data_IF_288537580466
#
_entry.id   IF_288537580466
#
_cell.length_a   1.000
_cell.length_b   1.000
_cell.length_c   1.000
_cell.angle_alpha   90.00
_cell.angle_beta   90.00
_cell.angle_gamma   90.00
#
_symmetry.space_group_name_H-M   'P 1'
#
loop_
_entity.id
_entity.type
_entity.pdbx_description
1 polymer ?
#
# COMPACT_ATOMS: atom_id res chain seq x y z
N UNK A 1 -36.05 -14.97 -17.82
CA UNK A 1 -37.13 -14.99 -18.11
C UNK A 1 -37.45 -15.91 -19.26
N UNK A 2 -38.98 -16.56 -19.35
CA UNK A 2 -39.44 -17.03 -20.33
C UNK A 2 -39.78 -16.17 -21.49
N UNK A 3 -39.03 -16.86 -22.98
CA UNK A 3 -39.49 -16.00 -24.27
C UNK A 3 -40.15 -17.27 -25.01
N UNK A 4 -41.08 -16.66 -25.43
CA UNK A 4 -42.27 -17.80 -26.49
C UNK A 4 -41.33 -17.88 -28.05
N UNK A 5 -41.38 -19.21 -28.57
CA UNK A 5 -40.96 -19.33 -29.96
C UNK A 5 -41.97 -20.37 -30.17
N UNK A 6 -41.70 -20.24 -31.76
CA UNK A 6 -42.71 -20.99 -32.35
C UNK A 6 -42.00 -22.14 -33.20
N UNK A 7 -42.25 -23.40 -33.27
CA UNK A 7 -41.60 -24.30 -33.76
C UNK A 7 -42.82 -24.60 -35.10
N UNK A 8 -42.04 -24.01 -36.43
CA UNK A 8 -43.04 -24.74 -37.64
C UNK A 8 -42.58 -25.63 -38.45
N UNK A 9 -43.36 -26.84 -38.63
CA UNK A 9 -43.24 -27.92 -39.42
C UNK A 9 -42.76 -27.70 -40.78
N UNK A 10 -42.02 -28.10 -41.59
CA UNK A 10 -41.46 -27.98 -42.78
C UNK A 10 -42.63 -28.85 -43.25
N UNK A 11 -43.31 -30.19 -43.09
CA UNK A 11 -44.26 -30.48 -43.51
C UNK A 11 -45.75 -30.23 -43.51
N UNK A 12 -46.21 -29.70 -44.44
CA UNK A 12 -48.02 -28.19 -44.08
C UNK A 12 -49.02 -29.31 -43.79
N UNK A 13 -48.91 -30.33 -43.55
CA UNK A 13 -50.05 -31.66 -42.48
C UNK A 13 -49.95 -30.89 -41.25
N UNK A 14 -48.88 -30.24 -40.72
CA UNK A 14 -49.03 -29.93 -39.29
C UNK A 14 -48.65 -28.54 -39.45
N UNK A 15 -49.44 -28.00 -38.11
CA UNK A 15 -50.02 -26.71 -37.69
C UNK A 15 -48.67 -26.25 -36.83
N UNK A 16 -48.32 -25.33 -36.72
CA UNK A 16 -47.35 -24.07 -35.92
C UNK A 16 -47.84 -24.83 -34.38
N UNK A 17 -46.62 -24.36 -33.83
CA UNK A 17 -46.77 -24.86 -32.62
C UNK A 17 -45.84 -24.27 -31.20
N UNK A 18 -46.30 -23.13 -30.65
CA UNK A 18 -45.65 -22.63 -29.69
C UNK A 18 -45.58 -23.45 -28.55
N UNK A 19 -44.60 -22.67 -28.12
CA UNK A 19 -43.68 -23.26 -26.78
C UNK A 19 -43.04 -21.69 -26.25
N UNK A 20 -43.06 -21.76 -24.64
CA UNK A 20 -41.99 -21.07 -23.83
C UNK A 20 -40.59 -22.17 -23.16
N UNK A 21 -39.62 -21.21 -23.83
CA UNK A 21 -38.21 -21.48 -23.19
C UNK A 21 -37.77 -20.44 -22.28
N UNK A 22 -37.12 -20.81 -21.43
CA UNK A 22 -35.99 -19.95 -20.24
C UNK A 22 -34.54 -20.15 -21.06
N UNK A 23 -34.17 -18.81 -20.81
CA UNK A 23 -32.94 -18.59 -21.54
C UNK A 23 -32.18 -18.38 -19.92
N UNK A 24 -30.78 -18.50 -19.14
CA UNK A 24 -30.17 -18.89 -18.88
C UNK A 24 -29.02 -17.60 -18.83
N UNK A 25 -28.86 -16.31 -18.88
CA UNK A 25 -27.91 -15.27 -18.99
C UNK A 25 -26.96 -15.29 -18.06
N UNK A 26 -25.42 -15.51 -18.01
CA UNK A 26 -24.90 -15.29 -17.48
C UNK A 26 -24.15 -13.88 -16.91
N UNK A 27 -23.68 -13.24 -15.76
CA UNK A 27 -23.03 -11.97 -15.74
C UNK A 27 -21.63 -11.86 -16.90
N UNK A 28 -21.32 -11.01 -17.35
CA UNK A 28 -20.41 -10.53 -18.15
C UNK A 28 -18.86 -10.47 -17.42
N UNK A 29 -18.08 -10.71 -18.07
CA UNK A 29 -16.36 -10.07 -17.27
C UNK A 29 -15.95 -8.91 -18.04
N UNK A 30 -15.78 -7.81 -17.34
CA UNK A 30 -15.32 -6.59 -18.52
C UNK A 30 -14.28 -6.79 -18.89
N UNK A 31 -13.68 -7.15 -19.76
CA UNK A 31 -12.37 -6.85 -20.89
C UNK A 31 -11.17 -5.77 -20.60
N UNK A 32 -10.47 -5.98 -20.08
CA UNK A 32 -9.23 -4.98 -19.87
C UNK A 32 -7.93 -5.26 -20.93
N UNK A 33 -8.02 -4.22 -21.30
CA UNK A 33 -6.96 -4.01 -22.26
C UNK A 33 -5.59 -3.53 -21.81
N UNK A 34 -4.36 -3.72 -22.49
CA UNK A 34 -3.22 -3.45 -22.00
C UNK A 34 -3.03 -2.27 -21.69
N UNK A 35 -3.40 -1.37 -22.89
CA UNK A 35 -3.44 0.58 -22.54
C UNK A 35 -4.35 0.69 -21.04
N UNK A 36 -5.53 0.07 -20.73
CA UNK A 36 -5.59 0.19 -19.49
C UNK A 36 -4.89 -0.04 -18.55
N UNK A 37 -4.44 -0.89 -18.65
CA UNK A 37 -3.66 -1.81 -17.30
C UNK A 37 -2.42 -0.90 -17.73
N UNK A 38 -1.83 -0.47 -18.42
CA UNK A 38 -0.33 0.12 -18.29
C UNK A 38 -0.90 1.72 -17.88
N UNK A 39 -2.30 2.28 -18.12
CA UNK A 39 -2.42 3.53 -17.65
C UNK A 39 -2.98 3.39 -16.01
N UNK A 40 -2.50 2.74 -15.49
CA UNK A 40 -3.15 2.53 -13.46
C UNK A 40 -1.90 2.64 -13.66
N UNK A 41 -2.09 3.83 -12.18
CA UNK A 41 -1.26 4.18 -11.15
C UNK A 41 -2.00 4.47 -9.74
N UNK A 42 -0.81 4.44 -9.00
CA UNK A 42 -0.66 4.16 -7.27
C UNK A 42 -0.55 5.34 -6.74
N UNK A 43 -0.71 6.28 -5.84
CA UNK A 43 0.01 7.21 -4.95
C UNK A 43 0.82 6.60 -4.17
N UNK A 44 2.08 6.99 -3.92
CA UNK A 44 2.92 6.74 -2.96
C UNK A 44 2.03 6.59 -1.79
N UNK A 45 2.70 5.55 -0.74
CA UNK A 45 2.61 5.90 0.79
C UNK A 45 4.40 5.87 1.25
N UNK A 46 3.56 6.33 2.97
CA UNK A 46 5.14 6.50 3.82
C UNK A 46 4.99 5.28 4.49
N UNK A 47 5.83 4.34 4.65
CA UNK A 47 6.38 3.01 5.36
C UNK A 47 5.32 3.17 7.19
N UNK A 48 4.46 2.44 7.47
CA UNK A 48 3.54 2.27 7.83
C UNK A 48 2.24 2.12 7.53
N UNK A 49 2.04 2.80 6.08
CA UNK A 49 0.76 2.94 5.96
C UNK A 49 -0.18 1.49 5.03
N UNK A 50 -0.87 1.37 5.17
CA UNK A 50 -1.99 0.25 4.71
C UNK A 50 -1.51 0.19 3.22
N UNK A 51 -1.66 -0.52 2.44
CA UNK A 51 -2.20 -0.45 0.58
C UNK A 51 -3.76 0.37 0.34
N UNK A 52 -4.43 0.06 1.16
CA UNK A 52 -5.99 0.84 1.12
C UNK A 52 -5.63 2.17 1.33
N UNK A 53 -4.62 2.63 1.52
CA UNK A 53 -4.55 4.62 1.61
C UNK A 53 -3.67 4.93 0.68
N UNK A 54 -3.03 4.10 -0.14
CA UNK A 54 -2.69 4.11 -1.73
C UNK A 54 -4.10 4.56 -2.62
N UNK A 55 -3.76 5.51 -3.38
CA UNK A 55 -5.44 5.94 -4.24
C UNK A 55 -4.98 5.26 -5.48
N UNK A 56 -5.74 4.35 -6.36
CA UNK A 56 -5.95 4.13 -7.72
C UNK A 56 -5.98 5.27 -8.69
N UNK A 57 -5.49 5.27 -9.61
CA UNK A 57 -6.15 6.08 -10.77
C UNK A 57 -6.07 5.62 -11.86
N UNK A 58 -6.26 5.35 -13.18
CA UNK A 58 -6.70 5.58 -14.54
C UNK A 58 -7.30 5.46 -15.22
N UNK A 59 -7.92 4.67 -16.53
CA UNK A 59 -9.16 4.96 -17.48
C UNK A 59 -9.42 3.60 -16.98
N UNK A 60 -10.83 3.76 -16.93
CA UNK A 60 -12.06 2.47 -16.64
C UNK A 60 -12.27 1.41 -18.12
N UNK A 61 -12.82 0.37 -18.17
CA UNK A 61 -12.89 -0.30 -19.19
C UNK A 61 -14.49 -0.09 -19.49
N UNK A 62 -15.35 0.15 -18.24
CA UNK A 62 -16.73 0.53 -17.78
C UNK A 62 -16.95 1.47 -16.65
N UNK A 63 -18.19 2.02 -16.47
CA UNK A 63 -18.16 2.71 -15.45
C UNK A 63 -18.03 1.55 -13.83
N UNK A 64 -17.01 2.08 -13.14
CA UNK A 64 -16.88 1.50 -12.37
C UNK A 64 -14.89 2.07 -11.51
N UNK A 65 -14.71 1.20 -10.78
CA UNK A 65 -13.21 1.37 -9.81
C UNK A 65 -12.64 0.72 -9.51
N UNK A 66 -11.42 0.57 -9.31
CA UNK A 66 -10.39 0.15 -8.97
C UNK A 66 -9.97 -0.06 -7.08
N UNK A 67 -10.17 -1.05 -6.64
CA UNK A 67 -9.56 -0.97 -5.45
C UNK A 67 -8.42 -2.32 -5.43
N UNK A 68 -7.34 -2.38 -4.31
CA UNK A 68 -6.45 -2.90 -3.56
C UNK A 68 -7.40 -4.46 -3.43
N UNK A 69 -6.74 -5.78 -3.79
CA UNK A 69 -7.39 -6.87 -3.48
C UNK A 69 -6.92 -7.34 -1.86
N UNK A 70 -5.77 -6.91 -1.94
CA UNK A 70 -5.33 -7.26 -0.14
C UNK A 70 -4.90 -5.97 0.18
N UNK A 71 -6.11 -5.25 0.51
CA UNK A 71 -5.60 -3.00 0.60
C UNK A 71 -4.89 -3.76 2.68
N UNK A 72 -5.44 -4.39 3.06
CA UNK A 72 -4.31 -4.18 4.55
C UNK A 72 -3.04 -4.67 4.68
N UNK A 73 -2.77 -5.03 3.55
CA UNK A 73 -1.05 -5.10 3.59
C UNK A 73 -0.59 -3.94 3.63
N UNK A 74 0.96 -3.96 4.52
CA UNK A 74 1.49 -3.16 4.80
C UNK A 74 2.91 -2.84 3.52
N UNK A 75 3.23 -2.25 2.64
CA UNK A 75 3.92 -2.41 1.75
C UNK A 75 5.34 -1.95 2.35
N UNK A 76 6.93 -2.74 2.58
CA UNK A 76 8.33 -1.98 2.45
C UNK A 76 8.87 -1.20 1.92
N UNK A 77 9.66 -0.45 2.19
CA UNK A 77 10.60 0.86 1.45
C UNK A 77 11.35 0.13 0.51
N UNK A 78 11.59 -0.63 0.62
CA UNK A 78 12.63 -1.44 -0.23
C UNK A 78 11.85 -2.80 -1.13
N UNK A 79 10.54 -3.55 -1.22
CA UNK A 79 9.94 -4.76 -1.44
C UNK A 79 9.85 -4.25 -2.75
N UNK A 80 9.42 -5.32 -3.53
CA UNK A 80 8.70 -5.21 -4.94
C UNK A 80 7.37 -4.65 -5.19
N UNK A 81 6.71 -4.54 -4.11
CA UNK A 81 5.54 -3.41 -4.03
C UNK A 81 4.57 -3.81 -5.12
N UNK A 82 4.18 -4.48 -5.62
CA UNK A 82 3.91 -4.73 -7.47
C UNK A 82 2.21 -5.80 -6.34
N UNK A 83 0.81 -5.31 -6.45
CA UNK A 83 -0.21 -5.44 -5.54
C UNK A 83 -1.28 -5.44 -6.52
N UNK A 84 -1.88 -6.81 -6.64
CA UNK A 84 -3.09 -7.27 -7.45
C UNK A 84 -3.98 -6.16 -7.34
N UNK A 85 -4.42 -5.63 -8.31
CA UNK A 85 -5.79 -4.36 -8.45
C UNK A 85 -7.01 -5.46 -9.32
N UNK A 86 -8.33 -5.32 -8.24
CA UNK A 86 -9.31 -5.40 -9.01
C UNK A 86 -10.46 -4.33 -9.36
N UNK A 87 -10.99 -4.58 -10.14
CA UNK A 87 -11.79 -3.72 -11.00
C UNK A 87 -13.32 -4.02 -10.98
N UNK A 88 -14.09 -3.09 -9.75
CA UNK A 88 -15.81 -3.21 -9.76
C UNK A 88 -16.22 -2.81 -10.61
N UNK A 89 -16.93 -3.54 -11.48
CA UNK A 89 -17.94 -2.48 -12.24
C UNK A 89 -19.17 -1.78 -11.57
N UNK A 90 -19.92 -0.53 -11.68
CA UNK A 90 -20.75 -0.15 -11.45
C UNK A 90 -22.10 -0.90 -11.16
N UNK A 91 -22.53 -1.94 -12.23
CA UNK A 91 -23.50 -2.37 -12.23
C UNK A 91 -22.82 -4.23 -12.36
N UNK A 92 -23.29 -4.41 -11.44
CA UNK A 92 -22.68 -5.58 -10.61
C UNK A 92 -23.96 -6.74 -10.90
N UNK A 93 -25.27 -6.29 -11.22
CA UNK A 93 -26.35 -7.28 -11.76
C UNK A 93 -25.58 -8.06 -13.27
N UNK A 94 -25.18 -7.26 -14.25
CA UNK A 94 -24.83 -7.75 -15.45
C UNK A 94 -23.06 -7.79 -15.46
N UNK A 95 -22.64 -7.65 -14.76
CA UNK A 95 -20.80 -7.85 -14.33
C UNK A 95 -20.57 -8.08 -13.06
N UNK A 96 -19.01 -9.00 -13.51
CA UNK A 96 -18.64 -9.73 -12.13
C UNK A 96 -17.41 -9.05 -12.10
N UNK A 97 -16.67 -8.49 -11.06
CA UNK A 97 -15.33 -7.55 -10.90
C UNK A 97 -14.28 -8.70 -11.26
N UNK A 98 -13.24 -7.91 -11.60
CA UNK A 98 -12.32 -8.91 -12.53
C UNK A 98 -10.85 -8.34 -12.30
N UNK A 99 -9.75 -9.61 -11.69
CA UNK A 99 -8.57 -8.81 -11.01
C UNK A 99 -8.25 -7.74 -12.66
N UNK A 100 -7.22 -6.94 -12.14
CA UNK A 100 -6.54 -6.48 -13.56
C UNK A 100 -5.17 -6.76 -13.81
N UNK A 101 -4.43 -7.31 -12.86
CA UNK A 101 -3.28 -7.10 -12.56
C UNK A 101 -2.65 -6.93 -11.89
N UNK A 102 -1.26 -6.28 -11.49
CA UNK A 102 -0.31 -6.13 -10.64
C UNK A 102 -0.10 -4.60 -10.66
N UNK A 103 -0.15 -3.62 -10.22
CA UNK A 103 0.34 -1.83 -10.08
C UNK A 103 1.65 -1.86 -8.83
N UNK A 104 2.41 -1.33 -9.17
CA UNK A 104 3.91 -1.10 -7.84
C UNK A 104 3.36 0.30 -7.56
N UNK A 105 3.58 0.17 -6.08
CA UNK A 105 3.42 1.81 -5.17
C UNK A 105 4.68 1.94 -4.62
N UNK A 106 5.39 3.07 -4.80
CA UNK A 106 6.33 3.75 -4.30
C UNK A 106 5.92 3.61 -2.85
N UNK A 107 6.77 3.03 -2.04
CA UNK A 107 7.15 3.19 -0.57
C UNK A 107 7.74 4.60 0.04
N UNK A 108 7.92 5.50 0.79
CA UNK A 108 8.81 6.42 1.03
C UNK A 108 9.41 6.17 2.69
N UNK A 109 10.75 6.21 3.11
CA UNK A 109 10.95 6.18 4.53
C UNK A 109 10.31 7.17 5.03
N UNK A 110 9.54 6.76 6.42
CA UNK A 110 9.24 7.65 7.79
C UNK A 110 9.91 7.77 8.19
N UNK A 111 10.27 8.77 9.24
CA UNK A 111 10.69 8.98 10.50
C UNK A 111 10.33 8.05 11.71
N UNK A 112 11.15 7.88 12.18
CA UNK A 112 10.84 6.53 13.33
C UNK A 112 9.72 7.65 14.48
N UNK A 113 8.76 7.47 14.94
CA UNK A 113 8.20 7.86 15.93
C UNK A 113 8.50 7.82 16.69
N UNK A 114 9.75 8.34 17.67
CA UNK A 114 9.87 7.84 18.86
C UNK A 114 9.63 8.48 19.92
N UNK A 115 8.88 7.86 20.98
CA UNK A 115 7.90 8.00 22.27
C UNK A 115 9.09 9.06 23.17
N UNK A 116 8.53 9.84 24.37
CA UNK A 116 9.46 10.37 25.34
C UNK A 116 9.88 8.99 26.01
N UNK A 117 9.51 8.19 26.43
CA UNK A 117 9.74 7.13 26.61
C UNK A 117 11.30 6.94 26.25
N UNK A 118 11.40 6.46 24.98
CA UNK A 118 12.44 5.68 23.84
C UNK A 118 13.11 7.54 24.18
N UNK A 119 13.02 8.09 23.84
CA UNK A 119 14.04 9.69 24.09
C UNK A 119 14.51 9.28 25.28
N UNK A 120 14.28 9.44 26.59
CA UNK A 120 14.77 9.10 28.13
C UNK A 120 15.78 7.42 28.06
N UNK A 121 15.28 6.81 27.47
CA UNK A 121 16.06 5.20 27.30
C UNK A 121 17.84 5.79 26.33
N UNK A 122 17.25 6.60 25.68
CA UNK A 122 18.55 7.12 24.32
C UNK A 122 20.03 7.96 25.80
N UNK A 123 20.84 7.04 26.31
CA UNK A 123 22.01 7.82 27.16
C UNK A 123 22.64 7.68 26.37
N UNK A 124 23.89 8.39 26.94
CA UNK A 124 25.25 8.69 26.64
C UNK A 124 26.38 8.25 27.98
N UNK A 125 27.66 7.99 27.74
CA UNK A 125 28.50 7.93 28.72
C UNK A 125 29.16 9.21 29.40
N UNK A 126 29.66 8.86 30.78
CA UNK A 126 30.37 9.87 31.26
C UNK A 126 31.52 9.70 30.42
N UNK A 127 32.51 11.22 30.59
CA UNK A 127 33.63 11.69 29.88
C UNK A 127 34.40 12.50 31.18
N UNK A 128 35.90 12.10 30.66
CA UNK A 128 36.23 13.12 31.90
C UNK A 128 37.29 14.48 30.77
N UNK A 129 37.18 15.63 31.91
CA UNK A 129 37.90 16.86 31.22
C UNK A 129 39.12 16.60 30.25
N UNK A 130 38.91 17.43 28.63
CA UNK A 130 39.79 16.74 27.78
C UNK A 130 39.42 15.82 26.91
N UNK A 131 38.36 14.93 27.26
CA UNK A 131 37.82 13.80 26.33
C UNK A 131 36.97 14.59 25.15
N UNK A 132 36.98 13.84 24.21
CA UNK A 132 35.61 14.37 23.12
C UNK A 132 34.46 13.69 23.56
N UNK A 133 33.20 14.37 22.51
CA UNK A 133 32.03 13.28 22.52
C UNK A 133 32.32 12.07 22.00
N UNK A 134 33.45 11.87 20.82
CA UNK A 134 33.64 10.62 20.31
C UNK A 134 33.92 9.19 21.58
N UNK A 135 35.12 9.92 22.94
CA UNK A 135 34.83 9.15 24.01
C UNK A 135 33.55 9.12 24.77
N UNK A 136 32.53 9.54 24.49
CA UNK A 136 31.28 9.21 25.04
C UNK A 136 30.20 8.04 24.04
N UNK A 137 30.60 6.68 24.70
CA UNK A 137 29.02 6.05 23.15
C UNK A 137 27.81 6.16 23.77
N UNK A 138 27.16 6.39 23.16
CA UNK A 138 25.49 6.13 23.52
C UNK A 138 25.18 5.12 23.21
N UNK A 139 24.39 4.60 24.19
CA UNK A 139 23.18 3.68 24.56
C UNK A 139 21.75 3.85 23.91
N UNK A 140 21.35 2.74 22.87
CA UNK A 140 19.67 3.07 22.61
C UNK A 140 18.91 1.92 23.33
N UNK A 141 18.81 2.42 24.27
CA UNK A 141 17.94 0.92 25.66
C UNK A 141 16.16 1.43 24.49
N UNK A 142 15.69 2.10 23.45
CA UNK A 142 14.44 2.58 23.04
C UNK A 142 14.25 1.45 22.60
N UNK A 143 12.27 1.60 22.28
CA UNK A 143 11.86 0.11 21.36
C UNK A 143 12.04 0.49 20.48
N UNK A 144 12.72 1.30 19.34
CA UNK A 144 12.87 1.52 18.03
C UNK A 144 14.65 1.10 18.32
N UNK A 145 14.80 -0.09 17.22
CA UNK A 145 16.33 -0.58 16.95
C UNK A 145 16.42 0.40 16.13
N UNK A 146 17.97 0.52 16.30
CA UNK A 146 18.80 1.49 16.12
C UNK A 146 19.83 1.85 16.53
N UNK A 147 20.89 2.63 15.84
CA UNK A 147 22.32 3.25 16.45
C UNK A 147 22.07 4.64 16.48
N UNK A 148 22.51 5.44 17.70
CA UNK A 148 22.68 6.53 18.30
C UNK A 148 24.03 7.21 18.09
N UNK A 149 24.47 7.99 16.91
CA UNK A 149 25.94 8.92 17.03
C UNK A 149 25.99 10.44 16.83
N UNK A 150 27.32 10.63 18.38
CA UNK A 150 27.17 12.19 17.78
C UNK A 150 27.16 12.58 16.24
N UNK A 151 26.87 13.80 16.15
CA UNK A 151 26.69 14.98 15.10
C UNK A 151 28.27 15.20 14.95
N UNK A 152 28.51 15.89 15.70
CA UNK A 152 30.32 15.79 15.94
C UNK A 152 31.03 15.17 16.75
N UNK A 153 31.22 14.92 17.04
CA UNK A 153 32.37 13.74 18.21
C UNK A 153 33.92 14.26 18.56
N UNK A 154 33.75 15.72 17.73
CA UNK A 154 35.18 15.79 17.90
C UNK A 154 35.00 17.31 19.21
N UNK A 155 33.74 17.39 19.54
CA UNK A 155 33.77 18.46 20.54
C UNK A 155 34.11 18.32 22.18
N UNK A 156 35.04 18.88 22.52
CA UNK A 156 35.49 18.72 23.96
C UNK A 156 34.74 19.64 25.07
N UNK A 157 33.71 19.19 25.83
CA UNK A 157 33.05 19.77 26.57
C UNK A 157 33.60 19.63 27.84
N UNK A 158 33.27 21.03 28.32
CA UNK A 158 33.81 21.66 29.63
C UNK A 158 33.02 21.03 31.38
N UNK A 159 33.63 20.81 31.94
CA UNK A 159 32.84 20.61 32.92
C UNK A 159 31.75 21.94 33.40
N UNK A 160 31.70 23.33 33.28
CA UNK A 160 30.85 24.06 33.04
C UNK A 160 29.63 23.49 32.15
N UNK A 161 30.09 22.98 30.86
CA UNK A 161 28.92 22.44 29.67
C UNK A 161 28.30 21.51 30.57
N UNK A 162 28.35 20.62 31.12
CA UNK A 162 27.84 19.56 31.55
C UNK A 162 26.58 19.58 32.58
N UNK A 163 26.03 20.92 32.83
CA UNK A 163 25.18 20.72 33.67
C UNK A 163 24.31 22.02 32.57
N UNK A 164 24.77 22.40 31.40
CA UNK A 164 23.71 23.37 30.75
C UNK A 164 23.11 22.91 29.34
N UNK A 165 24.96 22.01 28.74
CA UNK A 165 24.59 21.73 27.02
C UNK A 165 24.10 20.82 26.64
N UNK A 166 23.60 21.01 25.97
CA UNK A 166 22.99 20.19 24.92
C UNK A 166 23.83 19.44 23.57
N UNK A 167 24.24 18.36 22.86
CA UNK A 167 24.92 18.13 22.13
C UNK A 167 23.99 17.20 21.13
N UNK A 168 24.00 17.50 19.48
CA UNK A 168 23.51 16.65 18.82
C UNK A 168 23.41 15.60 18.91
N UNK A 169 22.64 14.57 18.33
CA UNK A 169 22.81 13.60 18.16
C UNK A 169 21.94 13.07 16.66
N UNK A 170 22.45 11.96 16.32
CA UNK A 170 21.70 11.57 15.10
C UNK A 170 21.47 9.75 15.28
N UNK A 171 20.13 9.60 15.43
CA UNK A 171 19.31 8.11 14.98
C UNK A 171 19.24 7.83 13.74
N UNK A 172 20.10 6.64 13.50
CA UNK A 172 19.80 5.39 12.56
C UNK A 172 19.25 4.48 12.81
N UNK A 173 17.89 4.05 12.58
CA UNK A 173 17.11 3.57 12.30
C UNK A 173 17.19 2.15 11.86
#
# INVERSE_FOLDING_TARGET
>A
TPYDIIFKPDDSNYADVMMTVTVKVNKAVPVISSDILSGISASPLDYGQKLSESYLSGATPAAGKYVWKSGDEIPTVNGENNFTVTFIPSDLVNYEPVDVGSVHVVVNKSDPQLTEQDWLAIRSSWIVYGQTLGDSPIYNDSSIPGRVTWVDSTIKPTVADSQRSEYEALFVP
#
